data_IF_343306854593
#
_entry.id   IF_343306854593
#
_cell.length_a   1.000
_cell.length_b   1.000
_cell.length_c   1.000
_cell.angle_alpha   90.00
_cell.angle_beta   90.00
_cell.angle_gamma   90.00
#
_symmetry.space_group_name_H-M   'P 1'
#
loop_
_entity.id
_entity.type
_entity.pdbx_description
1 polymer ?
#
# COMPACT_ATOMS: atom_id res chain seq x y z
N UNK A 1 26.98 8.28 12.81
CA UNK A 1 26.28 9.31 12.37
C UNK A 1 24.63 8.73 12.92
N UNK A 2 24.11 9.53 14.08
CA UNK A 2 22.92 9.28 14.49
C UNK A 2 21.94 10.18 13.72
N UNK A 3 21.26 9.63 12.79
CA UNK A 3 20.15 10.33 12.38
C UNK A 3 19.44 11.14 13.78
N UNK A 4 18.87 12.27 14.24
CA UNK A 4 17.81 12.63 14.67
C UNK A 4 16.77 12.20 14.18
N UNK A 5 16.18 11.51 14.69
CA UNK A 5 14.71 10.72 14.57
C UNK A 5 14.22 11.96 15.36
N UNK A 6 13.15 12.85 14.72
CA UNK A 6 12.58 13.96 15.25
C UNK A 6 11.27 13.27 15.69
N UNK A 7 11.49 12.87 17.19
CA UNK A 7 10.14 11.91 17.42
C UNK A 7 9.20 12.84 17.85
N UNK A 8 9.40 14.22 18.01
CA UNK A 8 7.99 15.29 18.06
C UNK A 8 7.25 14.81 16.50
N UNK A 9 7.52 15.15 15.97
CA UNK A 9 7.20 14.64 14.61
C UNK A 9 6.72 13.39 14.56
N UNK A 10 7.19 12.16 14.70
CA UNK A 10 7.02 11.05 14.74
C UNK A 10 5.40 10.67 15.32
N UNK A 11 5.62 11.40 16.44
CA UNK A 11 4.42 11.43 17.73
C UNK A 11 3.09 12.36 17.25
N UNK A 12 3.34 13.65 16.80
CA UNK A 12 2.39 14.22 16.29
C UNK A 12 1.48 13.65 14.76
N UNK A 13 1.93 13.00 14.05
CA UNK A 13 1.77 11.91 12.77
C UNK A 13 0.89 11.09 13.56
N UNK A 14 1.73 10.01 14.29
CA UNK A 14 0.92 9.19 15.07
C UNK A 14 -1.12 9.67 15.65
N UNK A 15 -0.24 10.22 16.62
CA UNK A 15 -1.70 11.10 16.53
C UNK A 15 -3.03 11.38 15.59
N UNK A 16 -2.46 11.95 14.85
CA UNK A 16 -3.58 12.61 13.42
C UNK A 16 -3.76 10.99 12.83
N UNK A 17 -2.86 10.11 12.09
CA UNK A 17 -2.95 9.13 11.62
C UNK A 17 -4.19 8.42 11.71
N UNK A 18 -4.93 7.71 10.62
CA UNK A 18 -6.17 7.09 10.33
C UNK A 18 -6.22 5.93 11.79
N UNK A 19 -7.22 5.36 11.84
CA UNK A 19 -6.71 4.00 12.40
C UNK A 19 -6.23 2.91 12.02
N UNK A 20 -7.19 2.52 10.78
CA UNK A 20 -6.68 1.77 9.83
C UNK A 20 -4.90 1.63 9.46
N UNK A 21 -4.30 3.18 9.19
CA UNK A 21 -3.40 3.40 8.82
C UNK A 21 -2.38 2.93 10.12
N UNK A 22 -2.12 3.23 11.30
CA UNK A 22 -1.78 2.67 12.54
C UNK A 22 -1.65 1.38 12.21
N UNK A 23 -3.19 0.31 11.69
CA UNK A 23 -3.21 -0.74 12.24
C UNK A 23 -2.31 -1.71 10.87
N UNK A 24 -1.85 -1.25 9.36
CA UNK A 24 -1.61 -1.79 8.69
C UNK A 24 -0.16 -1.27 8.86
N UNK A 25 0.60 -0.71 9.64
CA UNK A 25 1.73 -0.44 9.67
C UNK A 25 2.27 -1.12 10.94
N UNK A 26 1.54 -1.55 12.35
CA UNK A 26 1.93 -2.11 13.23
C UNK A 26 2.16 -3.63 13.30
N UNK A 27 1.14 -3.94 12.03
CA UNK A 27 0.52 -5.30 11.23
C UNK A 27 1.32 -6.11 10.59
N UNK A 28 1.78 -4.96 9.03
CA UNK A 28 1.76 -5.96 7.74
C UNK A 28 3.30 -4.80 6.89
N UNK A 29 3.33 -3.64 8.02
CA UNK A 29 4.44 -2.94 7.42
C UNK A 29 4.97 -2.99 8.47
N UNK A 30 5.54 -3.79 9.86
CA UNK A 30 5.93 -3.96 10.85
C UNK A 30 7.47 -4.38 10.92
N UNK A 31 7.78 -5.01 9.97
CA UNK A 31 9.23 -5.77 9.82
C UNK A 31 10.26 -4.82 8.74
N UNK A 32 9.91 -3.19 8.67
CA UNK A 32 10.70 -2.19 7.66
C UNK A 32 10.56 -1.23 8.80
N UNK A 33 10.16 -1.28 9.73
CA UNK A 33 9.86 -0.33 10.70
C UNK A 33 10.84 -0.18 12.39
N UNK A 34 11.05 0.69 12.71
CA UNK A 34 11.83 1.29 14.08
C UNK A 34 11.18 0.65 14.96
N UNK A 35 11.67 -0.20 15.97
CA UNK A 35 11.04 -0.79 17.07
C UNK A 35 10.11 0.25 18.20
N UNK A 36 10.76 1.49 18.33
CA UNK A 36 10.13 2.65 19.33
C UNK A 36 9.36 3.02 18.29
N UNK A 37 9.27 3.19 17.38
CA UNK A 37 7.90 3.64 16.42
C UNK A 37 6.42 3.16 16.48
N UNK A 38 6.99 1.43 16.41
CA UNK A 38 5.78 0.32 16.30
C UNK A 38 5.44 0.91 17.58
N UNK A 39 5.98 0.94 18.86
CA UNK A 39 5.45 0.70 20.28
C UNK A 39 4.47 2.15 20.49
N UNK A 40 5.01 2.83 19.93
CA UNK A 40 4.39 4.33 19.61
C UNK A 40 2.83 4.36 19.39
N UNK A 41 2.88 3.33 18.34
CA UNK A 41 1.52 3.43 17.57
C UNK A 41 0.49 2.25 17.95
N UNK A 42 1.38 0.92 18.44
CA UNK A 42 0.57 0.00 19.25
C UNK A 42 -0.39 1.33 20.80
N UNK A 43 0.44 2.10 21.36
CA UNK A 43 0.23 2.53 22.94
C UNK A 43 -0.75 3.19 22.09
N UNK A 44 -0.75 4.10 20.96
CA UNK A 44 -1.79 4.93 20.50
C UNK A 44 -3.05 3.93 20.01
N UNK A 45 -2.97 2.86 19.50
CA UNK A 45 -4.22 2.11 18.71
C UNK A 45 -4.81 1.82 20.33
N UNK A 46 -4.22 1.25 21.65
CA UNK A 46 -4.20 1.04 22.83
C UNK A 46 -5.33 2.18 23.60
N UNK A 47 -4.60 3.10 23.35
CA UNK A 47 -5.40 4.85 23.95
C UNK A 47 -6.92 4.87 22.98
N UNK A 48 -7.09 4.34 21.47
CA UNK A 48 -8.11 4.33 21.01
C UNK A 48 -9.09 4.00 21.52
N UNK A 49 -8.98 2.56 21.75
CA UNK A 49 -9.35 1.45 22.33
C UNK A 49 -9.48 -0.14 21.74
N UNK A 50 -8.78 -0.10 20.48
CA UNK A 50 -8.31 -1.43 19.57
C UNK A 50 -7.89 -1.92 20.25
N UNK A 51 -8.09 -3.70 20.49
CA UNK A 51 -7.56 -4.58 21.21
C UNK A 51 -6.74 -5.25 20.35
N UNK A 52 -5.83 -6.08 21.39
CA UNK A 52 -4.72 -7.17 20.67
C UNK A 52 -5.78 -8.20 19.81
N UNK A 53 -6.83 -8.52 19.93
CA UNK A 53 -7.65 -9.55 19.03
C UNK A 53 -7.49 -8.86 17.83
N UNK A 54 -8.20 -7.11 18.15
CA UNK A 54 -8.87 -7.19 16.79
C UNK A 54 -7.23 -6.19 15.75
N UNK A 55 -6.08 -5.68 16.99
CA UNK A 55 -5.01 -6.32 15.86
C UNK A 55 -4.47 -7.82 14.96
N UNK A 56 -4.81 -8.39 15.46
CA UNK A 56 -4.38 -9.59 15.23
C UNK A 56 -5.59 -10.29 13.83
N UNK A 57 -6.38 -10.47 14.12
CA UNK A 57 -7.82 -10.26 13.03
C UNK A 57 -6.81 -9.41 12.05
N UNK A 58 -6.66 -7.90 12.11
CA UNK A 58 -6.53 -7.20 11.02
C UNK A 58 -5.54 -7.66 10.34
N UNK A 59 -4.39 -8.18 11.27
CA UNK A 59 -2.83 -8.93 10.57
C UNK A 59 -2.98 -9.96 9.82
N UNK A 60 -4.41 -10.99 10.54
CA UNK A 60 -4.45 -12.50 9.51
C UNK A 60 -5.51 -12.07 8.21
N UNK A 61 -6.51 -10.89 8.76
CA UNK A 61 -6.93 -10.58 6.80
C UNK A 61 -6.05 -10.12 6.09
N UNK A 62 -5.59 -8.98 6.31
CA UNK A 62 -4.32 -8.41 5.72
C UNK A 62 -3.32 -9.71 4.70
N UNK A 63 -2.82 -10.34 6.15
CA UNK A 63 -2.26 -11.20 5.35
C UNK A 63 -2.71 -12.48 4.37
N UNK A 64 -4.54 -12.65 4.17
CA UNK A 64 -4.46 -13.07 3.20
C UNK A 64 -4.65 -12.64 2.15
N UNK A 65 -4.82 -11.34 2.02
CA UNK A 65 -4.95 -10.84 0.45
C UNK A 65 -4.15 -9.73 0.13
N UNK A 66 -3.24 -8.90 0.68
CA UNK A 66 -2.19 -8.66 0.39
C UNK A 66 -1.03 -9.27 0.02
N UNK A 67 -0.27 -8.83 -1.01
CA UNK A 67 1.02 -9.04 -1.74
C UNK A 67 1.51 -8.74 -0.60
N UNK A 68 2.73 -9.92 -0.14
CA UNK A 68 3.35 -9.97 0.55
C UNK A 68 4.87 -9.97 -0.36
N UNK A 69 6.02 -9.50 0.72
CA UNK A 69 7.14 -8.95 0.16
C UNK A 69 8.10 -10.35 1.11
N UNK A 70 9.37 -10.90 0.09
CA UNK A 70 10.12 -12.13 1.03
C UNK A 70 10.45 -11.11 2.69
N UNK A 71 10.61 -10.18 2.92
CA UNK A 71 10.73 -9.40 4.15
C UNK A 71 9.58 -9.46 5.08
N UNK A 72 8.59 -9.94 4.98
CA UNK A 72 7.38 -9.80 5.70
C UNK A 72 6.47 -9.10 5.42
N UNK A 73 6.94 -7.94 4.69
CA UNK A 73 6.05 -7.03 4.69
C UNK A 73 5.28 -7.03 3.55
N UNK A 74 4.03 -6.10 3.34
CA UNK A 74 3.18 -5.91 2.52
C UNK A 74 3.84 -4.88 1.29
N UNK A 75 3.57 -5.42 0.19
CA UNK A 75 3.36 -4.28 -1.18
C UNK A 75 2.97 -3.07 -0.75
N UNK A 76 3.38 -1.89 -1.01
CA UNK A 76 2.49 -0.95 -1.04
C UNK A 76 1.88 -0.78 -1.91
N UNK A 77 0.34 0.29 -2.10
CA UNK A 77 -0.25 0.17 -3.51
C UNK A 77 0.51 1.57 -4.08
N UNK A 78 0.96 1.68 -5.30
CA UNK A 78 1.59 2.67 -5.63
C UNK A 78 0.92 4.23 -5.88
N UNK A 79 -0.45 4.46 -4.93
CA UNK A 79 -1.11 5.30 -5.52
C UNK A 79 -1.58 6.29 -3.79
N UNK A 80 -1.43 4.97 -2.86
CA UNK A 80 -1.78 5.30 -1.20
C UNK A 80 -0.45 4.56 -0.53
N UNK A 81 -0.68 4.71 0.68
CA UNK A 81 -0.24 3.86 1.85
C UNK A 81 -0.89 2.51 2.15
N UNK A 82 -1.87 2.33 1.88
CA UNK A 82 -2.51 0.82 2.22
C UNK A 82 -1.69 -0.62 1.35
N UNK A 83 -1.83 -1.70 1.61
CA UNK A 83 -0.97 -2.93 1.24
C UNK A 83 -1.64 -3.48 -0.10
N UNK A 84 -1.04 -3.49 -1.04
CA UNK A 84 -1.38 -3.99 -2.48
C UNK A 84 -2.10 -5.38 -2.37
N UNK A 85 -3.14 -5.55 -2.99
CA UNK A 85 -3.58 -6.74 -2.79
C UNK A 85 -4.04 -7.51 -4.51
N UNK A 86 -3.72 -6.53 -5.38
CA UNK A 86 -3.64 -6.96 -6.65
C UNK A 86 -2.13 -6.20 -7.45
N UNK A 87 -1.74 -6.93 -8.84
CA UNK A 87 -1.11 -6.33 -9.56
C UNK A 87 -1.97 -5.86 -10.97
N UNK A 88 -1.70 -4.88 -11.72
CA UNK A 88 -2.33 -4.50 -13.03
C UNK A 88 -1.43 -3.64 -13.79
N UNK A 89 -1.33 -3.92 -14.82
CA UNK A 89 -0.83 -3.05 -16.18
C UNK A 89 -1.84 -1.73 -16.20
N UNK A 90 -0.79 -0.89 -16.49
CA UNK A 90 -0.65 0.66 -16.55
C UNK A 90 0.22 1.36 -17.48
N UNK A 91 -0.80 2.53 -17.98
CA UNK A 91 0.68 3.35 -18.59
C UNK A 91 1.37 4.27 -17.86
N UNK A 92 2.22 4.63 -17.57
CA UNK A 92 3.19 6.04 -16.60
C UNK A 92 3.16 6.74 -17.80
N UNK A 93 2.63 7.92 -16.81
CA UNK A 93 1.86 8.91 -17.83
C UNK A 93 2.96 10.17 -16.84
N UNK A 94 3.50 10.93 -17.91
CA UNK A 94 4.46 12.49 -18.09
C UNK A 94 3.18 13.12 -18.01
N UNK A 95 3.72 14.21 -16.31
CA UNK A 95 2.32 15.07 -15.96
C UNK A 95 1.19 14.67 -15.87
N UNK A 96 1.03 13.37 -15.66
CA UNK A 96 -0.51 13.07 -15.39
C UNK A 96 -1.21 12.62 -16.62
N UNK A 97 -1.17 13.19 -18.09
CA UNK A 97 -1.74 13.28 -18.82
C UNK A 97 -0.85 12.15 -20.48
N UNK A 98 0.44 12.00 -20.37
CA UNK A 98 1.16 11.70 -21.71
C UNK A 98 2.16 10.21 -21.25
N UNK A 99 1.16 9.14 -21.67
CA UNK A 99 1.39 7.72 -21.58
C UNK A 99 2.48 7.81 -22.20
N UNK A 100 3.69 7.14 -21.53
CA UNK A 100 4.88 7.28 -21.83
C UNK A 100 5.76 5.57 -22.42
N UNK A 101 5.47 4.65 -21.31
CA UNK A 101 5.59 2.90 -21.16
C UNK A 101 4.60 2.57 -20.53
N UNK A 102 4.36 1.11 -20.57
CA UNK A 102 3.37 0.74 -19.97
C UNK A 102 4.76 -0.05 -18.53
N UNK A 103 3.68 -0.01 -17.51
CA UNK A 103 4.40 -1.04 -16.38
C UNK A 103 3.08 -1.50 -15.63
N UNK A 104 3.99 -2.34 -14.79
CA UNK A 104 2.82 -3.02 -13.93
C UNK A 104 2.65 -2.12 -12.49
N UNK A 105 1.80 -2.28 -12.32
CA UNK A 105 1.32 -1.16 -10.58
C UNK A 105 0.47 -1.92 -9.62
N UNK A 106 1.26 -2.11 -8.59
CA UNK A 106 0.95 -2.56 -7.20
C UNK A 106 -0.50 -1.66 -6.86
N UNK A 107 -1.85 -2.42 -6.39
CA UNK A 107 -2.75 -1.66 -6.24
C UNK A 107 -3.86 -2.03 -5.06
N UNK A 108 -4.07 -1.35 -3.75
CA UNK A 108 -5.14 -1.81 -2.88
C UNK A 108 -6.56 -1.80 -3.39
N UNK A 109 -7.49 -2.12 -2.46
CA UNK A 109 -8.55 -2.87 -2.90
C UNK A 109 -9.34 -1.77 -3.02
N UNK A 110 -9.14 -0.35 -2.74
CA UNK A 110 -9.77 1.11 -3.27
C UNK A 110 -9.20 1.29 -4.72
N UNK A 111 -7.91 1.14 -5.30
CA UNK A 111 -7.27 1.88 -6.12
C UNK A 111 -7.17 0.52 -6.88
N UNK A 112 -7.79 -1.01 -6.53
CA UNK A 112 -7.69 -1.59 -8.02
C UNK A 112 -9.06 -1.91 -8.26
N UNK A 113 -10.50 -1.41 -8.51
CA UNK A 113 -11.20 -1.08 -8.82
C UNK A 113 -11.84 -2.19 -9.45
N UNK A 114 -12.70 -2.86 -9.34
CA UNK A 114 -13.18 -4.57 -10.13
C UNK A 114 -12.11 -5.17 -11.13
N UNK A 115 -11.63 -6.24 -11.00
CA UNK A 115 -11.45 -6.74 -11.87
C UNK A 115 -12.02 -6.94 -13.89
N UNK A 116 -13.22 -6.54 -13.60
CA UNK A 116 -14.30 -6.99 -14.42
C UNK A 116 -14.44 -5.74 -15.47
N UNK A 117 -13.55 -4.78 -15.38
CA UNK A 117 -13.25 -3.71 -16.29
C UNK A 117 -12.58 -4.26 -17.60
N UNK A 118 -12.65 -5.04 -18.81
CA UNK A 118 -12.02 -5.51 -19.96
C UNK A 118 -11.79 -4.00 -20.13
N UNK A 119 -10.32 -3.62 -20.28
CA UNK A 119 -9.80 -2.96 -21.04
C UNK A 119 -10.70 -2.60 -22.63
N UNK A 120 -11.72 -1.46 -22.91
CA UNK A 120 -12.29 -1.69 -23.78
C UNK A 120 -11.26 -1.67 -24.93
N UNK A 121 -11.68 -2.63 -25.82
CA UNK A 121 -11.09 -2.87 -26.92
C UNK A 121 -11.14 -1.68 -27.65
N UNK A 122 -10.44 -1.07 -27.47
CA UNK A 122 -9.88 -0.17 -29.04
C UNK A 122 -9.07 -0.17 -29.46
N UNK A 123 -9.74 -2.03 -30.05
CA UNK A 123 -9.06 -2.12 -31.78
C UNK A 123 -9.77 -0.64 -32.30
N UNK A 124 -9.07 0.26 -32.24
CA UNK A 124 -9.21 1.52 -33.13
C UNK A 124 -7.81 1.00 -34.13
N UNK A 125 -8.20 0.54 -35.76
CA UNK A 125 -7.56 0.08 -36.31
C UNK A 125 -6.78 1.07 -37.29
N UNK A 126 -5.44 1.18 -36.75
CA UNK A 126 -4.74 1.44 -37.53
C UNK A 126 -3.27 0.66 -37.84
N UNK A 127 -2.75 0.41 -38.95
CA UNK A 127 -1.88 -1.00 -39.20
C UNK A 127 -0.72 -1.05 -38.77
N UNK A 128 -0.40 -2.01 -38.11
CA UNK A 128 1.03 -2.78 -38.23
C UNK A 128 0.78 -4.45 -38.52
N UNK A 129 1.48 -4.93 -39.47
CA UNK A 129 1.20 -6.64 -39.78
C UNK A 129 2.89 -6.91 -38.78
N UNK A 130 2.46 -8.30 -38.47
CA UNK A 130 3.87 -8.87 -37.44
C UNK A 130 4.62 -9.07 -38.50
N UNK A 131 6.09 -8.97 -37.68
CA UNK A 131 7.28 -9.08 -38.55
C UNK A 131 7.28 -10.76 -38.73
N UNK A 132 8.00 -10.88 -39.86
CA UNK A 132 8.64 -12.75 -40.37
C UNK A 132 9.28 -13.10 -40.17
#
# INVERSE_FOLDING_TARGET
MVWECDWRRVAEYIRRAETEELLDRVTVYRAGMEPAAVDLMEHELDRRGISREAIAEHAAERRRHAILLPDGCALPCHFCWRPAVSRAWGWYKLWGWIPIFPRLFARCEIHGGRPDAPAEAEQDTDGFPPPE
#
